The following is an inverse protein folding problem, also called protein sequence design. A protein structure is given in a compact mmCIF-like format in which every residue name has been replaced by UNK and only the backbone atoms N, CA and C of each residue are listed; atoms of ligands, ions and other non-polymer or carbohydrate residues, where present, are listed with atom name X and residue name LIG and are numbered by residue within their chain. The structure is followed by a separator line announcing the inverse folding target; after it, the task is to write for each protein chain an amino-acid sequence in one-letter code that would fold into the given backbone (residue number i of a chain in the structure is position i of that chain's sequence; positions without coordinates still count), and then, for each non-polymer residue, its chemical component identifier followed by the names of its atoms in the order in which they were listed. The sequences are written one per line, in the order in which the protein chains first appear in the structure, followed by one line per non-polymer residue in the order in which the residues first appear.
data_IF_729833937689
#
_entry.id   IF_729833937689
#
_cell.length_a   1.000
_cell.length_b   1.000
_cell.length_c   1.000
_cell.angle_alpha   90.00
_cell.angle_beta   90.00
_cell.angle_gamma   90.00
#
_symmetry.space_group_name_H-M   'P 1'
#
loop_
_entity.id
_entity.type
_entity.pdbx_description
1 polymer ?
#
# COMPACT_ATOMS: atom_id res chain seq x y z
N UNK A 1 -10.04 28.38 25.22
CA UNK A 1 -9.47 28.36 26.54
C UNK A 1 -8.04 28.57 26.12
N UNK A 2 -7.81 29.74 26.68
CA UNK A 2 -5.76 30.21 26.55
C UNK A 2 -5.07 29.17 27.40
N UNK A 3 -3.65 28.44 26.66
CA UNK A 3 -3.04 28.24 27.74
C UNK A 3 -1.93 28.24 27.84
N UNK A 4 -1.61 28.40 29.41
CA UNK A 4 -0.42 29.27 29.73
C UNK A 4 0.95 28.38 30.43
N UNK A 5 1.85 28.91 29.27
CA UNK A 5 3.11 28.26 29.49
C UNK A 5 3.71 28.39 30.27
N UNK A 6 4.45 26.84 30.75
CA UNK A 6 5.26 26.49 31.93
C UNK A 6 5.67 27.70 32.78
N UNK A 7 6.29 29.06 31.98
CA UNK A 7 7.36 30.27 32.75
C UNK A 7 6.04 31.00 33.41
N UNK A 8 5.01 31.25 32.74
CA UNK A 8 3.52 31.69 33.53
C UNK A 8 3.02 31.03 34.32
N UNK A 9 3.05 29.67 34.13
CA UNK A 9 2.54 29.08 35.50
C UNK A 9 3.62 29.31 36.34
N UNK A 10 5.00 29.07 35.97
CA UNK A 10 5.96 28.95 37.53
C UNK A 10 6.27 30.37 37.92
N UNK A 11 5.99 31.60 36.83
CA UNK A 11 5.40 32.93 38.12
C UNK A 11 4.52 33.06 38.60
N UNK A 12 3.25 32.15 38.79
CA UNK A 12 1.99 32.47 39.14
C UNK A 12 2.37 32.35 40.89
N UNK A 13 3.14 30.80 40.47
CA UNK A 13 3.56 30.07 41.75
C UNK A 13 4.53 31.07 42.39
N UNK A 14 5.32 31.49 41.75
CA UNK A 14 6.57 32.06 42.42
C UNK A 14 6.05 32.88 43.18
N UNK A 15 5.15 34.18 42.70
CA UNK A 15 4.66 35.12 43.21
C UNK A 15 3.45 35.03 44.68
N UNK A 16 3.08 33.71 44.19
CA UNK A 16 2.06 33.16 45.49
C UNK A 16 2.60 32.78 46.43
N UNK A 17 4.18 32.00 46.43
CA UNK A 17 5.10 32.16 47.44
C UNK A 17 5.60 33.25 48.41
N UNK A 18 5.93 34.50 48.02
CA UNK A 18 5.96 35.21 47.85
C UNK A 18 5.12 36.03 48.89
N UNK A 19 3.81 35.75 49.15
CA UNK A 19 2.58 36.20 49.35
C UNK A 19 2.31 37.72 48.91
N UNK A 20 2.42 37.85 47.21
CA UNK A 20 2.45 39.09 46.71
C UNK A 20 1.83 39.06 45.56
N UNK A 21 0.93 38.05 45.62
CA UNK A 21 0.27 37.84 44.06
C UNK A 21 -1.39 38.49 44.03
N UNK A 22 -1.07 39.08 43.16
CA UNK A 22 -2.25 40.31 42.92
C UNK A 22 -2.88 39.42 41.54
N UNK A 23 -4.14 38.86 42.14
CA UNK A 23 -4.86 38.05 40.82
C UNK A 23 -5.25 38.58 40.05
N UNK A 24 -5.37 39.58 39.78
CA UNK A 24 -6.22 40.45 38.73
C UNK A 24 -5.16 41.10 37.56
N UNK A 25 -4.08 41.45 38.44
CA UNK A 25 -2.68 41.65 37.59
C UNK A 25 -2.30 40.65 36.88
N UNK A 26 -2.58 39.68 36.78
CA UNK A 26 -1.92 38.36 36.82
C UNK A 26 -2.75 37.85 35.37
N UNK A 27 -4.11 37.51 35.96
CA UNK A 27 -5.29 37.44 35.32
C UNK A 27 -5.25 38.34 34.07
N UNK A 28 -5.14 39.56 33.71
CA UNK A 28 -4.85 40.89 32.72
C UNK A 28 -3.80 40.60 31.90
N UNK A 29 -2.59 40.38 32.64
CA UNK A 29 -1.46 40.33 32.04
C UNK A 29 -1.48 38.90 31.30
N UNK A 30 -1.71 37.57 31.48
CA UNK A 30 -1.47 36.52 31.12
C UNK A 30 -2.74 36.04 30.25
N UNK A 31 -4.05 36.93 30.32
CA UNK A 31 -4.84 36.55 29.54
C UNK A 31 -5.89 35.79 29.86
N UNK A 32 -5.88 35.39 30.70
CA UNK A 32 -6.96 33.72 31.15
C UNK A 32 -7.72 34.01 32.33
N UNK A 33 -8.33 33.14 32.69
CA UNK A 33 -9.40 33.39 33.99
C UNK A 33 -8.57 32.87 35.22
N UNK A 34 -9.49 33.76 36.38
CA UNK A 34 -9.08 33.53 37.66
C UNK A 34 -8.93 32.16 38.06
N UNK A 35 -10.15 31.17 37.57
CA UNK A 35 -10.40 30.02 37.60
C UNK A 35 -8.87 28.96 37.11
N UNK A 36 -8.93 29.79 36.22
CA UNK A 36 -7.36 29.63 35.77
C UNK A 36 -5.97 29.19 36.73
N UNK A 37 -6.12 30.37 37.16
CA UNK A 37 -4.64 30.50 37.92
C UNK A 37 -5.07 29.72 39.14
N UNK A 38 -5.95 29.80 40.24
CA UNK A 38 -6.43 29.23 41.74
C UNK A 38 -6.09 27.01 40.61
N UNK A 39 -6.70 26.93 39.38
CA UNK A 39 -6.21 25.41 39.23
C UNK A 39 -4.97 25.26 38.99
N UNK A 40 -4.03 25.87 38.72
CA UNK A 40 -2.67 26.13 38.52
C UNK A 40 -2.51 25.79 39.94
N UNK A 41 -2.56 26.83 40.72
CA UNK A 41 -1.98 27.23 42.22
C UNK A 41 -2.60 25.52 43.13
N UNK A 42 -3.52 25.14 42.77
CA UNK A 42 -4.28 23.88 43.79
C UNK A 42 -3.30 22.81 43.30
N UNK A 43 -3.18 22.71 41.57
CA UNK A 43 -2.47 21.48 41.34
C UNK A 43 -1.33 21.43 42.00
N UNK A 44 -0.27 22.32 41.89
CA UNK A 44 0.66 23.01 42.72
C UNK A 44 0.72 22.67 43.99
N UNK A 45 0.00 22.55 44.87
CA UNK A 45 0.01 22.25 46.02
C UNK A 45 -0.37 21.00 46.76
N UNK A 46 -0.88 20.03 45.40
CA UNK A 46 -1.11 18.57 45.47
C UNK A 46 -0.19 17.81 45.17
N UNK A 47 0.57 18.63 44.17
CA UNK A 47 1.19 17.59 43.30
C UNK A 47 3.08 18.15 43.19
N UNK A 48 2.89 19.14 43.57
CA UNK A 48 4.20 19.94 43.80
C UNK A 48 5.22 20.22 42.59
N UNK A 49 4.13 19.92 41.44
CA UNK A 49 4.44 20.67 40.06
C UNK A 49 3.61 21.37 39.60
N UNK A 50 4.41 22.07 38.74
CA UNK A 50 3.31 23.54 37.38
C UNK A 50 3.22 22.80 36.36
N UNK A 51 3.71 21.43 35.72
CA UNK A 51 3.49 20.59 34.41
C UNK A 51 2.19 19.54 34.59
N UNK A 52 1.13 20.75 34.51
CA UNK A 52 -0.51 20.23 34.28
C UNK A 52 -0.19 20.02 32.58
N UNK A 53 0.31 18.99 32.77
CA UNK A 53 -0.11 18.08 31.32
C UNK A 53 -2.12 18.05 31.78
N UNK A 54 -2.60 18.59 30.35
CA UNK A 54 -3.88 18.00 29.83
C UNK A 54 -4.27 17.11 30.24
N UNK A 55 -5.03 16.39 31.19
CA UNK A 55 -5.28 15.49 31.72
C UNK A 55 -6.14 14.60 30.34
N UNK A 56 -5.57 13.53 30.17
CA UNK A 56 -6.02 12.78 28.46
C UNK A 56 -7.70 13.01 28.89
N UNK A 57 -8.33 14.20 27.80
CA UNK A 57 -9.28 14.06 27.42
C UNK A 57 -9.91 12.76 27.22
N UNK A 58 -11.01 12.16 27.67
CA UNK A 58 -11.52 10.77 27.20
C UNK A 58 -11.93 11.38 26.26
N UNK A 59 -11.43 10.86 24.89
CA UNK A 59 -11.39 10.66 24.18
C UNK A 59 -13.02 10.48 23.43
N UNK A 60 -13.67 10.21 21.98
CA UNK A 60 -14.97 9.94 21.58
C UNK A 60 -14.46 8.21 21.72
N UNK A 61 -15.04 7.66 22.54
CA UNK A 61 -15.03 5.85 22.85
C UNK A 61 -14.62 5.67 21.23
N UNK A 62 -14.12 4.86 20.84
CA UNK A 62 -14.13 3.76 19.20
C UNK A 62 -15.08 3.30 18.94
N UNK A 63 -15.67 3.24 17.68
CA UNK A 63 -16.49 2.69 17.18
C UNK A 63 -16.95 1.08 17.62
N UNK A 64 -15.43 0.29 17.61
CA UNK A 64 -15.96 -0.97 17.33
C UNK A 64 -15.09 -0.95 18.98
N UNK A 65 -15.46 -2.17 19.43
CA UNK A 65 -14.83 -2.88 20.80
C UNK A 65 -13.85 -3.69 20.54
N UNK A 66 -13.23 -4.11 21.55
CA UNK A 66 -11.68 -4.69 21.57
C UNK A 66 -12.33 -6.24 20.91
N UNK A 67 -13.38 -7.04 20.98
CA UNK A 67 -14.09 -7.87 21.00
C UNK A 67 -14.13 -7.85 19.12
N UNK A 68 -14.72 -6.73 18.59
CA UNK A 68 -14.87 -6.65 17.57
C UNK A 68 -14.34 -6.40 16.77
N UNK A 69 -13.04 -5.90 17.34
CA UNK A 69 -11.88 -5.46 16.28
C UNK A 69 -11.13 -7.03 16.42
N UNK A 70 -10.70 -7.68 17.36
CA UNK A 70 -10.41 -9.27 17.13
C UNK A 70 -10.81 -10.03 16.01
N UNK A 71 -12.54 -9.86 16.01
CA UNK A 71 -12.86 -10.24 15.41
C UNK A 71 -12.73 -10.08 13.76
N UNK A 72 -12.29 -8.66 13.43
CA UNK A 72 -12.37 -8.14 12.26
C UNK A 72 -11.00 -8.73 11.48
N UNK A 73 -9.68 -8.58 12.87
CA UNK A 73 -8.64 -9.30 12.54
C UNK A 73 -8.33 -10.93 12.12
N UNK A 74 -9.23 -11.74 12.73
CA UNK A 74 -9.53 -12.63 12.29
C UNK A 74 -9.69 -12.89 10.94
N UNK A 75 -11.15 -11.90 10.71
CA UNK A 75 -11.85 -12.37 9.08
C UNK A 75 -10.66 -11.84 7.71
N UNK A 76 -10.00 -10.72 8.45
CA UNK A 76 -8.93 -10.61 7.40
C UNK A 76 -7.73 -11.60 7.55
N UNK A 77 -7.46 -12.20 8.30
CA UNK A 77 -6.44 -13.21 8.05
C UNK A 77 -6.56 -14.47 7.56
N UNK A 78 -7.95 -14.71 7.56
CA UNK A 78 -8.89 -15.53 6.43
C UNK A 78 -8.63 -15.58 4.95
N UNK A 79 -8.79 -14.04 4.76
CA UNK A 79 -8.88 -14.00 3.48
C UNK A 79 -8.26 -12.45 3.25
N UNK A 80 -7.16 -12.50 2.86
CA UNK A 80 -6.16 -10.79 2.94
C UNK A 80 -7.07 -10.20 1.58
N UNK A 81 -7.39 -10.68 0.79
CA UNK A 81 -8.05 -10.11 -0.10
C UNK A 81 -9.60 -9.17 -0.18
N UNK A 82 -10.45 -9.41 1.01
CA UNK A 82 -11.43 -9.06 1.50
C UNK A 82 -11.81 -7.02 1.41
N UNK A 83 -12.25 -6.75 0.59
CA UNK A 83 -12.60 -5.54 0.99
C UNK A 83 -13.39 -4.87 1.90
N UNK A 84 -12.98 -3.34 2.24
CA UNK A 84 -13.71 -2.84 3.64
C UNK A 84 -15.49 -3.11 3.64
N UNK A 85 -15.91 -2.96 2.27
CA UNK A 85 -17.56 -3.32 2.05
C UNK A 85 -17.69 -4.82 2.57
N UNK A 86 -16.76 -5.63 1.94
CA UNK A 86 -17.26 -7.22 1.90
C UNK A 86 -17.08 -7.37 3.55
N UNK A 87 -15.93 -6.58 4.20
CA UNK A 87 -15.97 -6.71 5.77
C UNK A 87 -17.14 -6.73 6.32
N UNK A 88 -17.59 -5.45 6.02
CA UNK A 88 -18.62 -4.99 7.08
C UNK A 88 -19.62 -5.68 6.46
N UNK A 89 -20.30 -6.85 5.50
CA UNK A 89 -21.45 -7.16 4.87
C UNK A 89 -21.00 -8.78 5.87
N UNK A 90 -19.85 -9.38 5.96
CA UNK A 90 -19.11 -10.10 6.61
C UNK A 90 -19.59 -10.20 8.36
N UNK A 91 -19.28 -9.07 8.91
CA UNK A 91 -19.39 -8.67 10.55
C UNK A 91 -20.81 -8.10 11.05
N UNK A 92 -20.83 -7.96 10.37
CA UNK A 92 -22.37 -7.19 10.26
C UNK A 92 -22.52 -5.77 11.65
N UNK A 93 -21.06 -5.32 11.64
CA UNK A 93 -21.09 -4.11 12.22
C UNK A 93 -21.57 -3.05 12.00
N UNK A 94 -22.34 -2.10 12.78
CA UNK A 94 -22.98 -1.07 13.05
C UNK A 94 -22.26 0.11 12.74
N UNK A 95 -21.46 -0.04 11.32
CA UNK A 95 -20.27 1.24 11.44
C UNK A 95 -19.94 0.99 9.84
N UNK A 96 -19.49 2.33 9.43
CA UNK A 96 -19.59 2.83 8.05
C UNK A 96 -18.46 2.19 7.41
N UNK A 97 -18.01 1.76 5.88
CA UNK A 97 -16.89 1.33 5.39
C UNK A 97 -15.52 2.39 5.66
N UNK A 98 -15.49 3.46 5.68
CA UNK A 98 -14.31 4.22 6.01
C UNK A 98 -14.02 3.80 7.31
N UNK A 99 -14.76 3.49 8.51
CA UNK A 99 -14.39 2.74 9.61
C UNK A 99 -13.88 2.17 9.70
N UNK A 100 -14.32 1.29 8.80
CA UNK A 100 -13.55 -0.36 8.90
C UNK A 100 -12.14 -0.19 8.24
N UNK A 101 -12.23 0.82 7.35
CA UNK A 101 -10.82 1.08 6.80
C UNK A 101 -9.83 1.45 7.39
N UNK A 102 -9.84 2.12 8.40
CA UNK A 102 -9.42 3.02 9.44
C UNK A 102 -8.78 2.29 10.12
N UNK A 103 -9.61 0.74 10.75
CA UNK A 103 -9.56 -0.07 11.65
C UNK A 103 -8.49 -1.01 11.22
N UNK A 104 -8.64 -1.28 9.68
CA UNK A 104 -7.08 -2.09 8.80
C UNK A 104 -6.15 -1.20 8.98
N UNK A 105 -5.93 -0.14 8.84
CA UNK A 105 -4.56 0.69 8.90
C UNK A 105 -4.36 0.52 10.34
N UNK A 106 -4.63 0.52 11.11
CA UNK A 106 -4.32 0.74 12.52
C UNK A 106 -3.90 -0.40 12.81
N UNK A 107 -4.71 -1.51 12.53
CA UNK A 107 -4.17 -3.27 12.45
C UNK A 107 -2.46 -3.59 11.44
N UNK A 108 -2.11 -2.87 11.26
CA UNK A 108 -0.57 -2.64 10.82
C UNK A 108 -0.85 -3.33 9.07
N UNK A 109 -2.31 -3.15 8.65
CA UNK A 109 -2.48 -3.91 7.26
C UNK A 109 -2.68 -2.52 6.27
N UNK A 110 -1.71 -2.87 4.83
CA UNK A 110 -1.97 -2.15 3.95
C UNK A 110 -2.24 -2.61 2.32
N UNK A 111 -2.97 -1.63 1.58
CA UNK A 111 -3.42 -2.20 0.67
C UNK A 111 -2.60 -2.19 -0.39
N UNK A 112 -2.35 -3.49 -0.95
CA UNK A 112 -0.83 -4.34 -1.80
C UNK A 112 -1.71 -4.49 -3.12
N UNK A 113 -1.37 -4.73 -4.26
CA UNK A 113 -1.61 -4.89 -5.73
C UNK A 113 -1.04 -6.50 -5.40
N UNK A 114 -1.85 -7.56 -5.70
CA UNK A 114 -1.22 -9.07 -5.73
C UNK A 114 -0.57 -9.02 -6.90
N UNK A 115 0.94 -9.72 -6.67
CA UNK A 115 1.61 -10.04 -7.77
C UNK A 115 1.24 -11.38 -8.14
N UNK A 116 1.41 -11.29 -9.83
CA UNK A 116 1.30 -12.54 -10.90
C UNK A 116 2.47 -13.07 -10.54
N UNK A 117 3.16 -14.16 -9.85
CA UNK A 117 4.37 -14.72 -10.24
C UNK A 117 3.70 -15.85 -10.90
N UNK A 118 4.50 -16.58 -12.00
CA UNK A 118 4.70 -18.17 -13.07
C UNK A 118 5.39 -19.07 -11.71
N UNK A 119 4.35 -19.92 -11.12
CA UNK A 119 5.27 -21.05 -10.52
C UNK A 119 6.28 -21.88 -11.27
N UNK A 120 7.17 -21.74 -10.82
CA UNK A 120 8.56 -22.49 -11.75
C UNK A 120 8.76 -23.55 -10.93
N UNK A 121 9.37 -24.70 -11.72
CA UNK A 121 9.81 -25.98 -10.61
C UNK A 121 11.44 -25.99 -10.64
N UNK A 122 12.03 -26.61 -10.05
CA UNK A 122 13.56 -27.03 -9.53
C UNK A 122 14.29 -27.08 -11.06
N UNK A 123 13.75 -27.71 -12.11
CA UNK A 123 14.10 -28.19 -13.23
C UNK A 123 14.36 -27.23 -14.64
N UNK A 124 13.05 -26.16 -14.60
CA UNK A 124 13.10 -25.22 -15.07
C UNK A 124 13.75 -23.91 -14.39
N UNK A 125 14.03 -23.91 -13.13
CA UNK A 125 15.26 -22.65 -12.99
C UNK A 125 16.29 -23.42 -13.50
N UNK A 126 16.81 -24.58 -13.07
CA UNK A 126 17.86 -25.22 -13.71
C UNK A 126 18.45 -24.83 -15.07
N UNK A 127 17.49 -25.35 -15.99
CA UNK A 127 17.53 -25.01 -17.30
C UNK A 127 17.54 -24.27 -17.19
N UNK A 128 17.05 -22.78 -17.19
CA UNK A 128 17.13 -21.31 -17.29
C UNK A 128 18.54 -20.62 -16.97
N UNK A 129 19.19 -21.48 -15.81
CA UNK A 129 20.16 -21.00 -15.32
C UNK A 129 21.45 -21.24 -16.10
N UNK A 130 21.59 -23.10 -16.99
CA UNK A 130 22.41 -23.29 -18.03
C UNK A 130 22.62 -22.07 -19.41
N UNK A 131 20.96 -22.40 -19.59
CA UNK A 131 20.73 -21.33 -20.50
C UNK A 131 21.55 -20.06 -20.50
N UNK A 132 21.17 -19.07 -19.46
CA UNK A 132 21.61 -17.91 -19.61
C UNK A 132 23.39 -18.24 -18.92
N UNK A 133 24.22 -19.42 -18.22
CA UNK A 133 25.40 -19.10 -18.12
C UNK A 133 25.97 -19.33 -19.38
N UNK A 134 25.26 -20.65 -20.90
CA UNK A 134 26.07 -20.62 -22.05
C UNK A 134 25.76 -19.42 -22.69
N UNK A 135 24.86 -18.12 -22.40
CA UNK A 135 24.87 -17.33 -23.26
C UNK A 135 25.14 -16.24 -23.00
N UNK A 136 26.08 -15.78 -21.54
CA UNK A 136 26.27 -14.87 -21.00
C UNK A 136 26.77 -13.45 -21.95
N UNK A 137 27.66 -14.58 -23.25
CA UNK A 137 28.69 -13.67 -24.21
C UNK A 137 28.09 -13.42 -25.46
N UNK A 138 26.82 -13.88 -25.51
CA UNK A 138 25.66 -14.02 -26.83
C UNK A 138 25.67 -12.48 -27.33
N UNK A 139 26.17 -12.16 -28.71
CA UNK A 139 25.98 -10.97 -29.01
C UNK A 139 24.68 -10.98 -29.87
N UNK A 140 23.77 -10.20 -28.99
CA UNK A 140 22.16 -9.75 -28.86
C UNK A 140 21.67 -9.43 -30.42
N UNK A 141 22.95 -9.12 -31.03
CA UNK A 141 22.75 -8.42 -32.84
C UNK A 141 22.27 -9.82 -33.47
N UNK A 142 22.93 -10.93 -33.09
CA UNK A 142 22.29 -11.77 -33.85
C UNK A 142 21.11 -12.97 -34.10
N UNK A 143 20.13 -11.79 -32.44
CA UNK A 143 18.76 -12.69 -31.96
C UNK A 143 17.85 -12.11 -32.48
N UNK A 144 17.02 -12.51 -33.18
CA UNK A 144 15.42 -12.41 -33.14
C UNK A 144 14.97 -12.81 -32.34
N UNK A 145 13.96 -12.52 -30.98
CA UNK A 145 13.41 -12.84 -30.43
C UNK A 145 11.93 -12.89 -31.45
N UNK A 146 11.08 -13.84 -30.53
CA UNK A 146 9.82 -14.20 -30.95
C UNK A 146 8.73 -14.68 -29.82
N UNK A 147 7.50 -14.30 -29.62
CA UNK A 147 6.58 -14.44 -28.44
C UNK A 147 5.38 -14.60 -29.02
N UNK A 148 4.25 -15.82 -28.68
CA UNK A 148 2.93 -15.57 -28.51
C UNK A 148 2.33 -14.74 -27.30
N UNK A 149 1.81 -13.49 -27.57
CA UNK A 149 1.21 -13.14 -26.58
C UNK A 149 -0.33 -12.99 -26.68
N UNK A 150 -0.93 -12.88 -25.55
CA UNK A 150 -2.66 -11.94 -25.89
C UNK A 150 -2.38 -10.78 -25.23
N UNK A 151 -3.48 -9.93 -25.70
CA UNK A 151 -3.65 -8.71 -25.39
C UNK A 151 -5.62 -8.89 -24.92
N UNK A 152 -5.77 -8.98 -23.58
CA UNK A 152 -6.83 -9.60 -22.83
C UNK A 152 -6.92 -8.17 -21.80
N UNK A 153 -8.74 -7.82 -22.24
CA UNK A 153 -8.99 -6.24 -21.19
C UNK A 153 -9.08 -7.35 -20.10
N UNK A 154 -8.30 -7.40 -18.50
CA UNK A 154 -8.10 -7.84 -17.33
C UNK A 154 -8.65 -6.90 -15.87
N UNK A 155 -9.26 -6.99 -15.47
CA UNK A 155 -9.22 -6.41 -13.96
C UNK A 155 -7.95 -6.95 -13.12
N UNK A 156 -6.67 -6.87 -13.92
CA UNK A 156 -5.37 -7.61 -13.32
C UNK A 156 -5.18 -6.89 -12.01
N UNK A 157 -6.61 -6.08 -11.15
CA UNK A 157 -5.51 -5.69 -9.87
C UNK A 157 -6.57 -5.98 -8.64
N UNK A 158 -6.45 -6.99 -8.30
CA UNK A 158 -7.33 -7.16 -7.10
C UNK A 158 -6.49 -6.32 -6.08
N UNK A 159 -7.14 -5.60 -5.16
CA UNK A 159 -6.19 -5.33 -4.17
C UNK A 159 -6.15 -6.31 -2.75
N UNK A 160 -4.93 -6.71 -2.32
CA UNK A 160 -4.71 -7.52 -1.01
C UNK A 160 -4.37 -6.46 -0.10
N UNK A 161 -4.81 -6.95 1.10
CA UNK A 161 -4.30 -5.80 2.44
C UNK A 161 -3.39 -6.97 3.26
N UNK A 162 -2.09 -6.36 2.91
CA UNK A 162 -1.10 -7.79 3.58
C UNK A 162 -0.59 -6.69 5.26
N UNK A 163 -0.21 -6.92 5.81
CA UNK A 163 0.85 -6.40 6.78
C UNK A 163 2.27 -5.70 6.73
N UNK A 164 2.04 -5.01 7.52
CA UNK A 164 4.17 -4.29 6.94
C UNK A 164 4.85 -5.25 7.18
N UNK A 165 5.76 -5.45 6.24
CA UNK A 165 6.96 -5.90 5.94
C UNK A 165 6.62 -7.74 5.05
N UNK A 166 5.09 -8.07 5.37
CA UNK A 166 4.77 -9.55 4.80
C UNK A 166 5.29 -9.46 3.32
N UNK A 167 5.24 -10.49 2.88
CA UNK A 167 5.80 -10.65 1.29
C UNK A 167 4.23 -10.18 0.83
N UNK A 168 3.84 -9.49 -0.55
CA UNK A 168 2.46 -9.78 -0.99
C UNK A 168 1.88 -11.05 -1.79
N UNK A 169 0.79 -11.44 -1.26
CA UNK A 169 0.46 -12.60 -1.72
C UNK A 169 0.05 -12.53 -3.11
N UNK A 170 0.74 -13.85 -3.54
CA UNK A 170 0.65 -14.12 -5.38
C UNK A 170 -0.84 -14.61 -5.61
N UNK A 171 -1.41 -14.27 -6.57
CA UNK A 171 -2.79 -14.47 -7.08
C UNK A 171 -2.61 -15.19 -8.46
N UNK A 172 -3.19 -16.80 -7.84
CA UNK A 172 -3.44 -17.91 -9.68
C UNK A 172 -4.31 -17.02 -10.12
N UNK A 173 -4.62 -17.14 -12.04
CA UNK A 173 -5.91 -16.42 -12.30
C UNK A 173 -5.95 -17.90 -13.07
N UNK A 174 -7.75 -18.27 -13.39
CA UNK A 174 -8.16 -19.56 -13.82
C UNK A 174 -8.55 -19.17 -15.24
N UNK A 175 -8.54 -18.54 -15.82
CA UNK A 175 -8.76 -18.06 -17.35
C UNK A 175 -8.91 -16.69 -17.58
N UNK A 176 -8.36 -16.47 -18.97
CA UNK A 176 -8.31 -14.94 -20.16
C UNK A 176 -10.25 -14.95 -20.15
N UNK A 177 -10.42 -13.80 -20.19
CA UNK A 177 -11.84 -13.22 -20.79
C UNK A 177 -11.17 -12.79 -21.93
N UNK A 178 -12.06 -12.58 -23.15
CA UNK A 178 -12.05 -11.62 -24.74
C UNK A 178 -10.06 -11.34 -25.07
N UNK A 179 -9.54 -12.11 -25.40
CA UNK A 179 -8.08 -11.59 -25.86
C UNK A 179 -8.18 -11.88 -27.60
N UNK A 180 -6.92 -10.52 -27.49
CA UNK A 180 -6.42 -10.41 -28.93
C UNK A 180 -5.08 -11.50 -29.71
N UNK A 181 -5.13 -12.40 -30.21
CA UNK A 181 -3.67 -13.08 -30.34
C UNK A 181 -2.92 -12.28 -30.79
N UNK A 182 -1.56 -12.10 -30.79
CA UNK A 182 -0.23 -11.44 -31.25
C UNK A 182 0.57 -12.35 -31.27
N UNK A 183 1.58 -12.32 -32.62
CA UNK A 183 2.99 -12.58 -32.31
C UNK A 183 4.12 -11.74 -33.05
N UNK A 184 4.90 -11.37 -31.87
CA UNK A 184 5.51 -10.43 -31.84
C UNK A 184 7.23 -10.80 -32.49
N UNK A 185 8.22 -10.25 -33.25
CA UNK A 185 9.43 -10.46 -33.70
C UNK A 185 9.73 -9.20 -33.06
N UNK A 186 11.17 -9.47 -32.58
CA UNK A 186 11.74 -8.10 -32.01
C UNK A 186 13.33 -8.56 -32.00
N UNK A 187 13.80 -7.87 -32.75
CA UNK A 187 15.55 -7.52 -33.09
C UNK A 187 16.31 -6.83 -32.88
N UNK A 188 18.05 -6.45 -32.81
CA UNK A 188 18.40 -5.24 -32.44
C UNK A 188 17.78 -3.88 -33.46
N UNK A 189 17.58 -3.83 -34.51
CA UNK A 189 17.02 -2.58 -35.05
C UNK A 189 15.58 -2.42 -35.40
N UNK A 190 15.19 -3.14 -35.03
CA UNK A 190 13.73 -3.51 -35.75
C UNK A 190 12.65 -4.71 -34.90
N UNK A 191 11.01 -4.25 -35.24
CA UNK A 191 10.06 -5.25 -34.83
C UNK A 191 9.36 -5.45 -35.58
N UNK A 192 8.42 -6.40 -35.38
CA UNK A 192 6.85 -6.65 -35.96
C UNK A 192 6.25 -7.27 -35.83
N UNK A 193 4.61 -6.77 -35.32
CA UNK A 193 3.53 -7.74 -34.64
C UNK A 193 2.75 -7.69 -35.53
N UNK A 194 2.06 -9.20 -35.39
CA UNK A 194 1.24 -9.87 -36.27
C UNK A 194 -0.01 -9.80 -35.36
N UNK A 195 -1.08 -9.67 -35.91
CA UNK A 195 -2.48 -10.06 -35.51
C UNK A 195 -2.96 -11.68 -35.78
N UNK A 196 -3.46 -12.92 -35.11
CA UNK A 196 -3.66 -14.28 -36.09
C UNK A 196 -4.84 -13.99 -35.27
N UNK A 197 -5.75 -14.91 -35.65
CA UNK A 197 -6.90 -15.31 -34.80
C UNK A 197 -6.87 -16.65 -34.82
N UNK A 198 -7.67 -17.37 -33.76
CA UNK A 198 -7.59 -18.99 -33.70
C UNK A 198 -6.14 -19.52 -33.26
N UNK A 199 -5.90 -20.24 -33.45
CA UNK A 199 -4.82 -21.16 -32.70
C UNK A 199 -3.87 -21.13 -33.66
N UNK A 200 -3.06 -21.22 -33.63
CA UNK A 200 -1.14 -20.64 -34.09
C UNK A 200 -0.86 -22.33 -34.77
N UNK A 201 -1.18 -23.04 -35.92
CA UNK A 201 -0.50 -23.85 -36.30
C UNK A 201 0.41 -23.80 -37.03
N UNK A 202 1.20 -25.08 -37.52
CA UNK A 202 2.70 -24.99 -37.85
C UNK A 202 2.76 -24.29 -39.45
N UNK A 203 2.03 -24.43 -40.45
CA UNK A 203 1.93 -23.66 -41.94
C UNK A 203 1.73 -22.34 -41.48
N UNK A 204 0.50 -21.88 -40.53
CA UNK A 204 0.35 -20.29 -40.17
C UNK A 204 1.36 -19.51 -39.61
N UNK A 205 2.51 -20.34 -38.56
CA UNK A 205 3.23 -19.91 -37.99
C UNK A 205 4.39 -19.15 -39.05
N UNK A 206 4.68 -20.58 -40.01
CA UNK A 206 5.56 -20.12 -41.18
C UNK A 206 5.30 -19.38 -42.12
N UNK A 207 4.31 -19.29 -42.28
CA UNK A 207 3.39 -18.07 -43.48
C UNK A 207 3.73 -16.95 -42.31
N UNK A 208 3.33 -16.15 -41.32
CA UNK A 208 3.92 -15.45 -40.68
C UNK A 208 5.02 -15.07 -40.66
N UNK A 209 5.77 -15.74 -40.16
CA UNK A 209 7.38 -15.50 -40.38
C UNK A 209 8.24 -15.41 -41.28
N UNK A 210 7.62 -15.70 -42.71
CA UNK A 210 7.92 -15.40 -43.83
C UNK A 210 7.89 -14.31 -44.22
N UNK A 211 6.56 -14.06 -43.69
CA UNK A 211 6.23 -12.53 -44.42
C UNK A 211 6.76 -11.86 -43.36
N UNK A 212 6.97 -11.67 -42.07
CA UNK A 212 7.24 -10.86 -41.42
C UNK A 212 8.89 -10.60 -41.52
N UNK A 213 9.95 -11.79 -41.95
CA UNK A 213 11.14 -11.53 -42.44
C UNK A 213 11.36 -11.00 -43.86
N UNK A 214 10.94 -11.77 -44.68
CA UNK A 214 10.86 -11.40 -46.17
C UNK A 214 10.73 -9.63 -46.61
N UNK A 215 9.65 -8.97 -45.79
CA UNK A 215 9.82 -7.59 -46.09
C UNK A 215 10.53 -6.93 -45.43
N UNK A 216 11.95 -7.08 -44.53
CA UNK A 216 12.83 -7.04 -43.75
C UNK A 216 13.91 -7.14 -43.34
N UNK A 217 14.42 -8.23 -44.11
CA UNK A 217 15.64 -8.62 -44.91
C UNK A 217 16.12 -8.52 -45.87
N UNK A 218 15.88 -7.42 -46.62
CA UNK A 218 16.40 -6.34 -47.36
C UNK A 218 16.67 -5.32 -46.90
N UNK A 219 16.47 -4.59 -45.34
CA UNK A 219 17.26 -3.85 -44.49
C UNK A 219 18.15 -4.15 -43.57
N UNK A 220 18.01 -5.63 -43.64
CA UNK A 220 19.17 -6.21 -42.68
C UNK A 220 20.66 -6.20 -43.30
N UNK A 221 20.19 -6.42 -44.93
CA UNK A 221 21.59 -6.84 -45.63
C UNK A 221 22.02 -5.31 -46.21
N UNK A 222 21.72 -4.15 -45.55
CA UNK A 222 22.39 -3.09 -45.65
C UNK A 222 23.51 -2.72 -44.46
N UNK A 223 24.29 -2.97 -43.80
CA UNK A 223 25.48 -3.59 -43.60
C UNK A 223 26.79 -4.44 -43.83
#
# INVERSE_FOLDING_TARGET
MYKLTEVQRWYIISERKKGTINILKVVRSFKCTHVTIYNVINYYHRHNDVNYTDRYNAGRPPALNSKQIKQLDRTIQRNLSTTAAELLSLTNFNTTERTIQLYHRSLGYRPRKSLVKVKSNNINEEKRYQFAAFHHHANMENYIFEDECYVGLRSTQQIVWCERGEPTPTKEISSLRAHVNLIGFIWWNGYVFRRFNNWLNTDSYCEIVNEALSGNLSKLNGF
#
